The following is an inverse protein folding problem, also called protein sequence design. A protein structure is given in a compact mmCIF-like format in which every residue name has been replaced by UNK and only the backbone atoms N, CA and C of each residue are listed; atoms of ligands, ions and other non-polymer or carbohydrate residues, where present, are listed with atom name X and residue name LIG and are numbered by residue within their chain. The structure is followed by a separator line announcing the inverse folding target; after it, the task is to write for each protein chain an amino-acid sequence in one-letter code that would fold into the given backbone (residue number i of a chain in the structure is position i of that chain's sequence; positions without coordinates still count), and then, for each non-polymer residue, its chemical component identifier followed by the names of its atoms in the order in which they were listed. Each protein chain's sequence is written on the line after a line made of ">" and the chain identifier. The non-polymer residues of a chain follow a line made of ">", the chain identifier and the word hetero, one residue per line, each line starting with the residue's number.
data_IF_002791246584
#
_entry.id   IF_002791246584
#
_cell.length_a   1.000
_cell.length_b   1.000
_cell.length_c   1.000
_cell.angle_alpha   90.00
_cell.angle_beta   90.00
_cell.angle_gamma   90.00
#
_symmetry.space_group_name_H-M   'P 1'
#
loop_
_entity.id
_entity.type
_entity.pdbx_description
1 polymer ?
#
# COMPACT_ATOMS: atom_id res chain seq x y z
N UNK A 1 11.02 22.02 16.30
CA UNK A 1 11.92 21.37 14.99
C UNK A 1 12.27 20.07 14.27
N UNK A 2 11.28 19.76 14.01
CA UNK A 2 10.75 18.62 13.42
C UNK A 2 12.05 18.53 12.04
N UNK A 3 13.20 17.89 12.13
CA UNK A 3 13.83 17.23 11.21
C UNK A 3 13.59 16.39 10.36
N UNK A 4 12.53 15.69 10.72
CA UNK A 4 12.20 14.15 9.80
C UNK A 4 11.42 14.58 8.18
N UNK A 5 11.80 15.60 7.19
CA UNK A 5 11.37 15.71 6.23
C UNK A 5 12.14 15.53 5.55
N UNK A 6 13.59 15.18 6.04
CA UNK A 6 14.70 14.82 4.62
C UNK A 6 15.37 13.66 4.18
N UNK A 7 14.70 12.31 4.82
CA UNK A 7 14.58 11.10 4.25
C UNK A 7 14.16 10.48 3.14
N UNK A 8 12.66 10.75 3.21
CA UNK A 8 11.64 9.88 2.62
C UNK A 8 12.52 10.07 1.02
N UNK A 9 12.28 8.81 0.54
CA UNK A 9 12.67 8.85 -0.72
C UNK A 9 11.57 9.64 -1.89
N UNK A 10 12.30 10.47 -2.39
CA UNK A 10 10.92 10.74 -4.04
C UNK A 10 10.52 9.71 -4.79
N UNK A 11 9.14 9.83 -4.90
CA UNK A 11 8.70 8.46 -6.17
C UNK A 11 9.15 9.03 -7.54
N UNK A 12 9.63 8.39 -8.15
CA UNK A 12 10.41 8.63 -9.45
C UNK A 12 8.99 8.68 -10.85
N UNK A 13 9.72 9.88 -11.26
CA UNK A 13 8.73 10.36 -12.13
C UNK A 13 8.02 9.49 -13.42
N UNK A 14 6.98 9.29 -14.45
CA UNK A 14 6.72 8.52 -15.35
C UNK A 14 8.12 8.87 -16.32
N UNK A 15 8.39 9.88 -16.69
CA UNK A 15 9.31 10.74 -17.59
C UNK A 15 11.02 10.61 -17.03
N UNK A 16 11.08 9.49 -15.81
CA UNK A 16 12.42 9.39 -15.39
C UNK A 16 12.95 8.47 -16.20
N UNK A 17 14.10 8.52 -17.10
CA UNK A 17 14.98 7.47 -18.10
C UNK A 17 14.53 5.78 -16.85
N UNK A 18 15.06 5.67 -16.02
CA UNK A 18 14.89 4.42 -15.35
C UNK A 18 13.65 3.47 -15.49
N UNK A 19 12.08 5.03 -15.33
CA UNK A 19 11.05 4.29 -15.55
C UNK A 19 10.89 3.89 -16.84
N UNK A 20 11.06 4.42 -18.20
CA UNK A 20 10.95 5.05 -19.60
C UNK A 20 11.60 2.98 -19.77
N UNK A 21 13.02 2.76 -19.40
CA UNK A 21 13.77 1.43 -19.99
C UNK A 21 12.88 0.61 -19.43
N UNK A 22 12.54 0.48 -18.33
CA UNK A 22 11.72 -0.69 -17.01
C UNK A 22 10.84 -0.48 -18.48
N UNK A 23 9.71 0.30 -18.25
CA UNK A 23 8.65 0.15 -19.06
C UNK A 23 8.90 -0.54 -20.65
N UNK A 24 10.02 -0.04 -21.49
CA UNK A 24 10.05 -0.47 -22.82
C UNK A 24 10.59 -2.27 -22.48
N UNK A 25 11.15 -2.51 -21.13
CA UNK A 25 11.88 -3.85 -21.23
C UNK A 25 10.38 -4.66 -20.93
N UNK A 26 9.52 -4.29 -20.10
CA UNK A 26 7.89 -4.91 -19.73
C UNK A 26 7.07 -5.47 -20.40
N UNK A 27 7.52 -4.08 -22.14
CA UNK A 27 7.04 -4.36 -23.05
C UNK A 27 7.17 -5.60 -24.25
N UNK A 28 8.58 -5.38 -24.17
CA UNK A 28 9.05 -6.46 -25.01
C UNK A 28 9.64 -7.63 -24.47
N UNK A 29 9.62 -7.93 -23.06
CA UNK A 29 10.03 -9.42 -22.88
C UNK A 29 9.05 -10.25 -22.57
N UNK A 30 9.45 -11.59 -23.63
CA UNK A 30 8.62 -12.83 -24.09
C UNK A 30 8.42 -13.30 -22.23
N UNK A 31 7.23 -14.25 -22.75
CA UNK A 31 6.75 -15.25 -21.76
C UNK A 31 7.07 -16.35 -21.69
N UNK A 32 6.92 -17.47 -20.93
CA UNK A 32 7.21 -18.84 -21.17
C UNK A 32 6.90 -19.27 -22.48
N UNK A 33 5.85 -19.01 -23.08
CA UNK A 33 5.03 -19.39 -23.95
C UNK A 33 5.28 -18.78 -25.11
N UNK A 34 6.86 -17.71 -24.99
CA UNK A 34 7.29 -16.94 -26.39
C UNK A 34 6.10 -15.85 -26.69
N UNK A 35 5.07 -15.79 -25.83
CA UNK A 35 4.13 -14.31 -26.19
C UNK A 35 4.61 -13.60 -25.26
N UNK A 36 4.48 -11.96 -25.95
CA UNK A 36 4.59 -10.91 -25.25
C UNK A 36 3.84 -10.87 -24.05
N UNK A 37 4.02 -10.02 -22.79
CA UNK A 37 2.48 -9.17 -21.95
C UNK A 37 2.34 -8.38 -22.71
N UNK A 38 0.80 -8.56 -23.01
CA UNK A 38 0.29 -7.08 -23.49
C UNK A 38 0.10 -5.96 -22.77
N UNK A 39 1.24 -5.22 -22.15
CA UNK A 39 1.59 -4.11 -21.11
C UNK A 39 1.32 -2.92 -22.36
N UNK A 40 0.25 -2.29 -22.87
CA UNK A 40 0.30 -1.47 -23.12
C UNK A 40 1.01 -0.06 -23.15
N UNK A 41 1.16 0.84 -24.03
CA UNK A 41 1.54 2.58 -23.79
C UNK A 41 0.58 2.91 -22.81
N UNK A 42 0.42 3.95 -21.82
CA UNK A 42 1.51 3.92 -21.04
C UNK A 42 1.21 3.04 -19.95
N UNK A 43 0.53 2.09 -19.79
CA UNK A 43 0.45 1.25 -18.63
C UNK A 43 1.57 1.02 -18.18
N UNK A 44 2.69 0.25 -19.48
CA UNK A 44 3.68 -0.34 -19.44
C UNK A 44 4.74 0.72 -17.92
N UNK A 45 5.18 2.00 -18.23
CA UNK A 45 5.64 2.77 -17.73
C UNK A 45 4.99 3.55 -16.03
N UNK A 46 3.23 2.73 -15.82
CA UNK A 46 3.00 3.02 -14.73
C UNK A 46 3.33 1.84 -13.89
N UNK A 47 3.31 0.57 -14.61
CA UNK A 47 4.12 -0.41 -13.69
C UNK A 47 5.41 -0.43 -13.83
N UNK A 48 6.09 0.08 -14.07
CA UNK A 48 7.43 -0.01 -14.36
C UNK A 48 7.83 1.09 -13.05
N UNK A 49 7.24 2.09 -13.26
CA UNK A 49 6.93 3.36 -11.59
C UNK A 49 6.70 2.93 -10.42
N UNK A 50 5.54 2.23 -10.23
CA UNK A 50 5.59 1.26 -9.18
C UNK A 50 6.56 0.13 -9.31
N UNK A 51 7.32 -0.93 -9.89
CA UNK A 51 8.28 -1.50 -9.82
C UNK A 51 9.63 -0.72 -8.70
N UNK A 52 10.03 0.35 -9.88
CA UNK A 52 10.77 1.14 -9.15
C UNK A 52 11.22 1.88 -8.01
N UNK A 53 9.40 1.90 -7.47
CA UNK A 53 9.13 3.59 -6.14
C UNK A 53 9.39 1.83 -5.42
N UNK A 54 8.85 0.58 -5.31
CA UNK A 54 8.93 -0.39 -4.65
C UNK A 54 10.47 -0.88 -3.56
N UNK A 55 11.27 -0.73 -5.40
CA UNK A 55 12.54 -0.98 -4.73
C UNK A 55 13.26 0.03 -3.92
N UNK A 56 12.40 1.19 -3.37
CA UNK A 56 13.04 2.46 -2.85
C UNK A 56 11.78 2.47 -1.71
N UNK A 57 11.64 1.57 -1.09
CA UNK A 57 10.41 1.21 -0.19
C UNK A 57 9.14 2.15 -0.33
N UNK A 58 8.36 2.51 -1.36
CA UNK A 58 7.63 3.36 -1.33
C UNK A 58 6.04 2.29 -2.15
N UNK A 59 5.11 2.46 -2.07
CA UNK A 59 3.91 1.77 -2.31
C UNK A 59 2.94 2.84 -2.86
N UNK A 60 2.20 2.70 -3.52
CA UNK A 60 1.12 2.87 -3.82
C UNK A 60 -0.36 2.79 -2.96
N UNK A 61 -1.06 3.92 -2.52
CA UNK A 61 -1.84 3.44 -1.79
C UNK A 61 -3.17 4.36 -2.08
N UNK A 62 -3.71 3.52 -2.68
CA UNK A 62 -5.36 3.92 -3.76
C UNK A 62 -6.18 4.54 -2.27
N UNK A 63 -5.67 4.68 -1.15
CA UNK A 63 -6.55 5.47 -0.15
C UNK A 63 -6.11 7.04 -0.10
N UNK A 64 -5.24 7.22 0.10
CA UNK A 64 -4.34 8.98 -0.14
C UNK A 64 -4.03 9.02 -1.50
N UNK A 65 -4.13 8.15 -2.41
CA UNK A 65 -3.79 8.55 -3.62
C UNK A 65 -2.40 9.01 -4.22
N UNK A 66 -1.26 8.11 -3.21
CA UNK A 66 -0.02 8.93 -3.36
C UNK A 66 0.84 7.78 -3.39
N UNK A 67 2.40 7.72 -3.23
CA UNK A 67 3.18 6.96 -2.54
C UNK A 67 3.25 7.40 -1.26
N UNK A 68 3.10 6.05 -0.44
CA UNK A 68 3.46 5.94 0.82
C UNK A 68 4.73 5.07 1.40
N UNK A 69 5.36 5.10 2.46
CA UNK A 69 6.83 3.92 2.91
C UNK A 69 6.16 2.91 3.01
N UNK A 70 6.76 1.41 2.22
CA UNK A 70 6.20 0.54 2.35
C UNK A 70 5.63 -0.21 3.81
N UNK A 71 7.02 0.23 4.69
CA UNK A 71 6.51 -0.43 6.26
C UNK A 71 5.16 0.28 6.82
N UNK A 72 4.93 1.70 6.15
CA UNK A 72 3.76 2.02 6.63
C UNK A 72 2.37 1.15 5.87
N UNK A 73 2.39 0.67 4.73
CA UNK A 73 1.80 -0.27 4.30
C UNK A 73 1.67 -1.62 4.79
N UNK A 74 2.71 -1.89 4.90
CA UNK A 74 2.78 -3.52 5.43
C UNK A 74 2.52 -3.14 6.92
N UNK A 75 2.40 -2.12 7.60
CA UNK A 75 2.12 -1.74 9.42
C UNK A 75 0.44 -2.21 9.38
N UNK A 76 -0.31 -1.95 7.99
CA UNK A 76 -1.77 -2.08 7.63
C UNK A 76 -2.79 -3.28 8.06
N UNK A 77 -3.02 -3.68 8.93
CA UNK A 77 -3.65 -5.04 9.31
C UNK A 77 -4.05 -5.60 8.16
N UNK A 78 -4.36 -6.75 7.55
CA UNK A 78 -5.40 -7.08 6.35
C UNK A 78 -6.42 -7.18 7.13
N UNK A 79 -7.44 -7.45 6.33
CA UNK A 79 -8.80 -7.82 6.45
C UNK A 79 -8.97 -8.87 6.98
N UNK A 80 -8.27 -9.80 6.33
CA UNK A 80 -8.31 -11.81 6.99
C UNK A 80 -8.41 -12.06 8.17
N UNK A 81 -6.71 -10.84 8.80
CA UNK A 81 -6.52 -10.71 10.29
C UNK A 81 -7.64 -10.63 11.12
N UNK A 82 -8.59 -9.85 10.84
CA UNK A 82 -9.53 -9.07 11.81
C UNK A 82 -11.00 -9.86 12.07
N UNK A 83 -10.90 -9.84 13.15
CA UNK A 83 -12.14 -10.59 13.94
C UNK A 83 -12.78 -9.30 13.99
N UNK A 84 -14.23 -9.24 13.76
CA UNK A 84 -15.54 -8.13 13.67
C UNK A 84 -16.48 -8.71 14.65
N UNK A 85 -17.24 -8.23 15.52
CA UNK A 85 -17.99 -8.32 16.27
C UNK A 85 -19.00 -7.51 16.80
N UNK A 86 -20.41 -7.64 16.50
CA UNK A 86 -21.67 -6.43 17.08
C UNK A 86 -21.56 -6.56 18.57
N UNK A 87 -21.65 -5.68 19.29
CA UNK A 87 -21.39 -5.85 21.19
C UNK A 87 -22.56 -5.13 21.23
N UNK A 88 -23.53 -4.28 20.90
CA UNK A 88 -24.60 -3.35 21.17
C UNK A 88 -25.41 -2.57 19.95
N UNK A 89 -27.00 -2.83 19.55
CA UNK A 89 -26.94 -1.88 18.60
C UNK A 89 -25.91 -1.76 16.97
N UNK A 90 -25.75 -0.56 16.88
CA UNK A 90 -24.43 -0.75 15.42
C UNK A 90 -22.94 -0.09 15.81
N UNK A 91 -22.65 -0.62 17.46
CA UNK A 91 -21.49 -0.72 17.74
C UNK A 91 -20.63 -1.63 17.51
N UNK A 92 -19.77 -1.29 16.64
CA UNK A 92 -18.72 -2.71 16.28
C UNK A 92 -17.26 -2.91 16.46
N UNK A 93 -17.11 -3.66 17.33
CA UNK A 93 -15.86 -4.50 18.02
C UNK A 93 -15.10 -4.87 17.00
N UNK A 94 -13.86 -3.85 16.92
CA UNK A 94 -12.38 -4.99 15.92
C UNK A 94 -11.67 -5.08 16.67
N UNK A 95 -11.26 -6.46 16.26
CA UNK A 95 -9.41 -6.90 17.10
C UNK A 95 -8.93 -8.00 16.13
N UNK A 96 -7.60 -6.80 15.66
CA UNK A 96 -6.59 -7.83 15.02
C UNK A 96 -5.94 -8.59 15.72
N UNK A 97 -6.29 -9.88 15.21
CA UNK A 97 -6.09 -11.10 15.76
C UNK A 97 -4.43 -11.31 16.09
N UNK A 98 -3.49 -11.43 15.27
CA UNK A 98 -2.16 -11.41 15.35
C UNK A 98 -1.55 -10.32 16.88
N UNK A 99 -1.66 -8.75 16.48
CA UNK A 99 -1.29 -8.31 17.58
C UNK A 99 -2.41 -8.27 19.42
N UNK A 100 -3.64 -8.50 18.79
CA UNK A 100 -4.61 -8.65 20.07
C UNK A 100 -5.38 -7.47 20.24
N UNK A 101 -4.93 -6.41 19.80
CA UNK A 101 -5.63 -5.17 19.60
C UNK A 101 -6.73 -5.08 19.20
N UNK A 102 -7.57 -4.38 20.09
CA UNK A 102 -9.10 -4.18 19.64
C UNK A 102 -9.17 -2.71 19.97
N UNK A 103 -10.63 -2.65 19.33
CA UNK A 103 -11.58 -1.04 19.09
C UNK A 103 -12.53 -1.05 19.02
N UNK A 104 -13.52 -0.06 19.50
CA UNK A 104 -14.67 0.24 18.80
C UNK A 104 -15.19 1.16 18.58
N UNK A 105 -15.85 1.32 17.62
CA UNK A 105 -16.79 2.15 16.46
C UNK A 105 -18.09 2.28 16.64
N UNK A 106 -18.64 3.03 16.16
CA UNK A 106 -19.97 3.15 16.39
C UNK A 106 -20.82 2.56 14.94
N UNK A 107 -19.91 2.55 14.34
CA UNK A 107 -20.31 1.37 13.04
C UNK A 107 -18.88 0.89 12.43
N UNK A 108 -18.99 0.13 11.71
CA UNK A 108 -18.20 -0.87 10.81
C UNK A 108 -16.90 0.07 10.65
N UNK A 109 -17.18 0.96 9.54
CA UNK A 109 -16.22 2.02 9.07
C UNK A 109 -15.01 2.44 9.94
N UNK A 110 -15.79 3.21 11.02
CA UNK A 110 -15.15 3.99 12.63
C UNK A 110 -14.29 2.64 12.77
N UNK A 111 -14.71 1.96 12.98
CA UNK A 111 -13.93 0.46 14.15
C UNK A 111 -12.42 0.08 13.17
N UNK A 112 -12.81 0.26 12.07
CA UNK A 112 -11.58 0.01 10.66
C UNK A 112 -10.36 1.00 10.87
N UNK A 113 -11.27 2.28 10.54
CA UNK A 113 -10.24 3.34 10.58
C UNK A 113 -9.71 3.47 12.03
N UNK A 114 -10.72 3.27 13.26
CA UNK A 114 -9.58 3.31 14.79
C UNK A 114 -8.24 2.14 15.06
N UNK A 115 -8.78 0.82 14.72
CA UNK A 115 -7.78 -0.09 14.39
C UNK A 115 -6.55 -0.28 13.79
N UNK A 116 -6.62 0.01 12.25
CA UNK A 116 -5.36 0.47 11.49
C UNK A 116 -4.86 1.88 12.11
N UNK A 117 -5.29 2.84 12.44
CA UNK A 117 -4.50 3.69 13.20
C UNK A 117 -4.03 3.27 14.62
N UNK A 118 -4.72 1.93 15.46
CA UNK A 118 -3.83 1.94 16.75
C UNK A 118 -2.65 0.93 16.04
N UNK A 119 -2.82 -0.45 15.34
CA UNK A 119 -2.25 -1.41 14.98
C UNK A 119 -0.98 -1.03 14.50
N UNK A 120 -1.12 0.33 13.54
CA UNK A 120 -0.31 1.59 13.10
C UNK A 120 1.01 1.97 14.14
N UNK A 121 0.02 2.47 15.26
CA UNK A 121 0.82 3.24 16.05
C UNK A 121 1.92 2.25 16.98
N UNK A 122 1.47 0.55 17.16
CA UNK A 122 1.78 -0.23 18.26
C UNK A 122 3.23 -0.48 16.77
N UNK A 123 3.36 -0.91 15.72
CA UNK A 123 3.89 -1.33 14.87
C UNK A 123 5.09 -0.51 14.56
N UNK A 124 4.64 1.44 14.82
CA UNK A 124 6.14 1.72 14.31
C UNK A 124 6.85 2.63 15.61
#
# INVERSE_FOLDING_TARGET
>A
MSDDDETRPMPYALDDPTVLRLGKFLRNTPLSNNAFAPIPDPLSELVAQAVCNYTRDLVWSGEVRDFVPLGHWEATPDLGDVQSETVAGEVTRMTHRVTGISVLGENPDQAWKLLREKVRQHNG
#
